data_IF_204716201181
#
_entry.id   IF_204716201181
#
_cell.length_a   1.000
_cell.length_b   1.000
_cell.length_c   1.000
_cell.angle_alpha   90.00
_cell.angle_beta   90.00
_cell.angle_gamma   90.00
#
_symmetry.space_group_name_H-M   'P 1'
#
loop_
_entity.id
_entity.type
_entity.pdbx_description
1 polymer ?
#
# COMPACT_ATOMS: atom_id res chain seq x y z
N UNK A 1 -2.43 31.79 -22.22
CA UNK A 1 -1.15 31.57 -21.58
C UNK A 1 -0.97 31.80 -20.33
N UNK A 2 -1.59 32.38 -19.22
CA UNK A 2 -1.50 32.68 -17.98
C UNK A 2 -2.31 32.07 -17.34
N UNK A 3 -3.29 31.26 -17.90
CA UNK A 3 -4.16 30.58 -16.74
C UNK A 3 -3.34 28.72 -16.97
N UNK A 4 -2.26 28.61 -17.88
CA UNK A 4 -1.80 27.10 -18.04
C UNK A 4 -0.58 27.63 -17.14
N UNK A 5 0.10 29.01 -16.96
CA UNK A 5 1.39 29.00 -15.96
C UNK A 5 1.16 28.79 -14.64
N UNK A 6 -0.05 29.26 -14.00
CA UNK A 6 -1.02 28.95 -12.94
C UNK A 6 -1.00 27.65 -12.21
N UNK A 7 -1.54 26.82 -13.24
CA UNK A 7 -1.46 25.02 -13.19
C UNK A 7 -0.27 24.41 -13.19
N UNK A 8 0.85 25.11 -13.96
CA UNK A 8 1.92 24.67 -14.07
C UNK A 8 3.05 25.21 -12.91
N UNK A 9 2.50 26.29 -12.41
CA UNK A 9 3.21 26.97 -10.92
C UNK A 9 2.29 26.11 -9.36
N UNK A 10 1.35 25.81 -9.74
CA UNK A 10 0.46 24.60 -8.69
C UNK A 10 1.02 23.56 -8.84
N UNK A 11 1.04 22.89 -9.83
CA UNK A 11 1.93 21.80 -9.75
C UNK A 11 3.43 21.22 -9.31
N UNK A 12 3.91 22.71 -9.53
CA UNK A 12 5.85 22.46 -9.37
C UNK A 12 5.92 23.09 -7.38
N UNK A 13 4.55 23.05 -6.55
CA UNK A 13 4.33 23.67 -5.37
C UNK A 13 3.95 21.74 -4.70
N UNK A 14 3.34 20.83 -5.37
CA UNK A 14 3.25 19.44 -5.25
C UNK A 14 4.43 18.62 -4.11
N UNK A 15 5.52 19.23 -4.67
CA UNK A 15 6.84 17.94 -4.63
C UNK A 15 7.60 19.05 -3.17
N UNK A 16 7.32 20.19 -2.88
CA UNK A 16 7.64 20.56 -1.49
C UNK A 16 7.30 20.11 -0.43
N UNK A 17 6.40 19.19 -0.45
CA UNK A 17 6.09 18.28 0.86
C UNK A 17 6.58 17.05 0.53
N UNK A 18 7.16 16.35 -0.26
CA UNK A 18 8.15 15.20 -1.23
C UNK A 18 8.76 14.77 -0.13
N UNK A 19 8.99 14.54 1.18
CA UNK A 19 9.96 14.32 2.08
C UNK A 19 10.07 12.28 1.25
N UNK A 20 11.42 12.61 0.88
CA UNK A 20 11.93 11.04 0.53
C UNK A 20 12.07 10.01 1.61
N UNK A 21 11.54 9.87 1.76
CA UNK A 21 11.79 8.88 3.51
C UNK A 21 12.35 7.81 2.87
N UNK A 22 13.18 7.16 3.30
CA UNK A 22 13.93 5.62 3.19
C UNK A 22 13.11 4.99 2.73
N UNK A 23 11.37 5.10 2.35
CA UNK A 23 10.84 4.51 1.46
C UNK A 23 10.56 4.48 0.01
N UNK A 24 12.22 3.86 -0.49
CA UNK A 24 12.12 3.50 -1.90
C UNK A 24 11.67 1.76 -1.95
N UNK A 25 10.73 1.45 -1.40
CA UNK A 25 10.23 -0.01 -1.34
C UNK A 25 8.79 0.12 -1.68
N UNK A 26 8.20 -0.64 -2.98
CA UNK A 26 6.89 -1.57 -2.53
C UNK A 26 6.67 -2.09 -1.36
N UNK A 27 7.30 -2.39 -0.82
CA UNK A 27 7.38 -3.62 0.45
C UNK A 27 7.20 -2.52 1.84
N UNK A 28 6.55 -3.03 2.46
CA UNK A 28 5.93 -2.90 3.89
C UNK A 28 7.07 -2.77 5.28
N UNK A 29 7.48 -1.45 5.67
CA UNK A 29 8.25 -1.37 6.73
C UNK A 29 7.83 -0.98 8.30
N UNK A 30 8.39 -1.37 9.22
CA UNK A 30 8.13 -0.85 10.51
C UNK A 30 7.75 0.51 10.79
N UNK A 31 8.05 1.47 10.46
CA UNK A 31 8.28 2.77 10.33
C UNK A 31 6.60 3.38 10.26
N UNK A 32 6.38 4.40 11.27
CA UNK A 32 5.04 4.88 11.26
C UNK A 32 5.17 6.39 11.07
N UNK A 33 4.19 7.24 10.32
CA UNK A 33 4.09 8.55 10.34
C UNK A 33 4.50 9.33 11.49
N UNK A 34 4.16 9.42 12.67
CA UNK A 34 4.02 9.56 14.09
C UNK A 34 2.87 10.57 14.01
N UNK A 35 2.42 10.64 15.49
CA UNK A 35 1.14 11.12 15.64
C UNK A 35 0.68 12.77 15.24
N UNK A 36 -0.58 12.66 13.91
CA UNK A 36 -1.05 13.97 13.37
C UNK A 36 -0.30 14.42 12.12
N UNK A 37 0.63 13.17 11.58
CA UNK A 37 0.80 13.20 10.69
C UNK A 37 0.31 12.78 9.75
N UNK A 38 -0.16 12.94 8.17
CA UNK A 38 -1.02 12.03 7.08
C UNK A 38 0.55 12.10 5.70
N UNK A 39 -0.15 11.12 4.94
CA UNK A 39 1.23 10.97 3.76
C UNK A 39 -0.41 9.94 3.03
N UNK A 40 -0.03 10.72 1.56
CA UNK A 40 -1.01 10.15 0.22
C UNK A 40 -0.09 9.80 -0.56
N UNK A 41 -0.60 8.57 -0.89
CA UNK A 41 0.58 7.59 -1.80
C UNK A 41 -0.23 7.12 -2.93
N UNK A 42 0.39 7.17 -4.34
CA UNK A 42 -0.57 6.57 -5.13
C UNK A 42 0.42 5.91 -6.49
N UNK A 43 -0.20 4.52 -6.30
CA UNK A 43 0.47 3.91 -7.17
C UNK A 43 -0.14 3.81 -8.09
N UNK A 44 0.45 3.11 -9.44
CA UNK A 44 0.00 2.90 -10.57
C UNK A 44 0.57 1.50 -11.02
N UNK A 45 0.08 0.79 -11.25
CA UNK A 45 0.52 -0.73 -11.67
C UNK A 45 0.33 -0.80 -13.40
N UNK A 46 0.84 -1.40 -14.51
CA UNK A 46 0.18 -1.83 -15.45
C UNK A 46 1.22 -2.66 -15.82
N UNK A 47 0.68 -3.87 -16.48
CA UNK A 47 0.93 -5.47 -16.88
C UNK A 47 0.54 -5.48 -18.12
N UNK A 48 1.07 -5.66 -18.95
CA UNK A 48 1.23 -6.06 -20.53
C UNK A 48 1.52 -7.50 -20.95
N UNK A 49 0.91 -8.43 -21.25
CA UNK A 49 1.06 -9.77 -21.72
C UNK A 49 0.49 -9.33 -23.44
N UNK A 50 0.68 -10.52 -23.76
CA UNK A 50 0.49 -11.09 -25.38
C UNK A 50 -1.19 -10.72 -25.82
N UNK A 51 -1.87 -10.83 -25.19
CA UNK A 51 -3.52 -10.93 -24.88
C UNK A 51 -4.25 -10.09 -24.09
N UNK A 52 -3.94 -9.72 -23.13
CA UNK A 52 -4.21 -9.20 -21.99
C UNK A 52 -3.20 -7.53 -21.35
N UNK A 53 -4.32 -6.43 -21.02
CA UNK A 53 -3.58 -5.13 -20.68
C UNK A 53 -4.30 -5.44 -19.17
N UNK A 54 -4.16 -5.30 -17.78
CA UNK A 54 -4.21 -4.64 -16.97
C UNK A 54 -3.45 -3.74 -16.14
N UNK A 55 -4.15 -3.18 -15.17
CA UNK A 55 -3.82 -1.80 -14.38
C UNK A 55 -4.33 -1.21 -13.63
N UNK A 56 -4.09 -0.91 -12.26
CA UNK A 56 -3.96 -0.10 -11.20
C UNK A 56 -3.86 0.59 -11.05
N UNK A 57 -4.68 1.55 -10.77
CA UNK A 57 -4.26 2.59 -9.64
C UNK A 57 -4.70 2.47 -8.60
N UNK A 58 -3.50 2.60 -7.44
CA UNK A 58 -3.86 2.52 -5.87
C UNK A 58 -3.82 3.95 -5.55
N UNK A 59 -4.97 4.29 -4.59
CA UNK A 59 -5.03 5.84 -3.86
C UNK A 59 -4.76 5.14 -2.07
N UNK A 60 -3.70 5.35 -1.78
CA UNK A 60 -3.67 5.16 -0.01
C UNK A 60 -3.26 6.32 0.30
N UNK A 61 -4.46 6.57 1.74
CA UNK A 61 -3.95 7.41 3.02
C UNK A 61 -4.17 7.25 4.42
N UNK A 62 -2.77 7.47 4.57
CA UNK A 62 -2.33 6.96 5.72
C UNK A 62 -2.17 8.01 7.05
N UNK A 63 -2.65 7.95 8.33
CA UNK A 63 -2.95 8.88 9.36
C UNK A 63 -2.22 8.39 10.10
N UNK A 64 -1.33 9.20 10.78
CA UNK A 64 -0.28 8.66 12.20
C UNK A 64 -1.41 9.13 13.09
N UNK A 65 -1.71 7.91 13.98
CA UNK A 65 -2.92 7.86 15.23
C UNK A 65 -1.65 8.37 16.32
N UNK A 66 -0.77 7.50 16.43
CA UNK A 66 0.08 8.15 17.30
C UNK A 66 1.93 7.38 17.34
N UNK A 67 2.73 7.61 17.21
CA UNK A 67 4.41 7.60 17.30
C UNK A 67 4.66 6.10 16.75
N UNK A 68 3.71 4.99 17.36
CA UNK A 68 3.67 3.79 16.78
C UNK A 68 2.40 2.84 16.02
N UNK A 69 1.58 3.68 15.44
CA UNK A 69 0.26 3.44 15.05
C UNK A 69 0.02 3.92 14.32
N UNK A 70 -0.62 3.47 12.91
CA UNK A 70 -1.03 3.85 11.66
C UNK A 70 -2.26 3.43 10.73
N UNK A 71 -2.79 4.06 11.08
CA UNK A 71 -4.46 4.28 9.71
C UNK A 71 -4.55 4.20 8.63
N UNK A 72 -4.48 3.32 7.56
CA UNK A 72 -4.21 3.19 6.23
C UNK A 72 -5.83 3.40 5.47
N UNK A 73 -6.15 4.04 4.70
CA UNK A 73 -7.00 3.55 3.83
C UNK A 73 -7.12 3.32 2.20
N UNK A 74 -6.96 2.50 1.72
CA UNK A 74 -6.52 2.06 0.11
C UNK A 74 -7.61 1.66 -0.59
N UNK A 75 -7.85 2.65 -1.73
CA UNK A 75 -8.74 2.29 -2.86
C UNK A 75 -8.10 1.64 -4.18
N UNK A 76 -8.40 0.69 -4.23
CA UNK A 76 -8.00 0.46 -5.98
C UNK A 76 -8.77 0.29 -6.42
N UNK A 77 -8.36 0.83 -7.82
CA UNK A 77 -9.19 1.21 -9.08
C UNK A 77 -8.34 0.33 -10.31
N UNK A 78 -9.35 -0.65 -10.75
CA UNK A 78 -8.53 -1.31 -11.61
C UNK A 78 -9.46 -1.25 -12.56
N UNK A 79 -8.54 -1.77 -13.89
CA UNK A 79 -8.96 -1.59 -15.38
C UNK A 79 -8.01 -3.22 -16.02
N UNK A 80 -8.62 -3.72 -16.30
CA UNK A 80 -8.56 -4.82 -17.52
C UNK A 80 -8.60 -4.83 -18.96
N UNK A 81 -8.19 -5.13 -19.85
CA UNK A 81 -8.24 -5.38 -21.34
C UNK A 81 -8.02 -6.36 -22.07
N UNK A 82 -8.89 -6.76 -22.80
CA UNK A 82 -8.72 -7.71 -23.41
C UNK A 82 -9.13 -7.76 -25.30
N UNK A 83 -8.58 -8.79 -26.39
CA UNK A 83 -9.39 -8.52 -27.22
C UNK A 83 -10.91 -7.80 -27.48
N UNK A 84 -11.36 -8.54 -26.51
CA UNK A 84 -13.05 -9.12 -26.68
C UNK A 84 -13.74 -7.35 -25.70
N UNK A 85 -13.26 -7.30 -25.01
CA UNK A 85 -13.73 -6.30 -23.60
C UNK A 85 -12.73 -5.42 -23.39
N UNK A 86 -13.51 -4.29 -22.58
CA UNK A 86 -12.64 -3.39 -21.59
C UNK A 86 -13.23 -3.36 -20.45
N UNK A 87 -13.00 -3.62 -19.18
CA UNK A 87 -13.42 -3.13 -18.48
C UNK A 87 -13.06 -2.69 -16.92
N UNK A 88 -13.51 -1.72 -16.37
CA UNK A 88 -12.90 -0.84 -15.28
C UNK A 88 -13.86 -0.82 -14.73
N UNK A 89 -13.22 -0.64 -13.15
CA UNK A 89 -13.85 -0.26 -11.81
C UNK A 89 -13.56 -0.22 -10.65
N UNK A 90 -13.72 0.15 -9.59
CA UNK A 90 -13.39 0.20 -8.16
C UNK A 90 -13.51 -1.24 -7.59
N UNK A 91 -12.25 -1.80 -7.23
CA UNK A 91 -12.28 -2.49 -6.58
C UNK A 91 -12.25 -2.60 -5.14
N UNK A 92 -12.71 -3.48 -4.01
CA UNK A 92 -12.54 -3.77 -2.71
C UNK A 92 -11.40 -2.58 -1.88
N UNK A 93 -12.33 -1.79 -1.44
CA UNK A 93 -11.28 -0.76 -0.67
C UNK A 93 -10.86 -2.02 0.42
N UNK A 94 -9.70 -0.90 1.43
CA UNK A 94 -9.37 -1.95 2.34
C UNK A 94 -8.57 -0.94 3.25
N UNK A 95 -9.30 -1.37 4.85
CA UNK A 95 -8.55 -0.57 6.04
C UNK A 95 -7.45 -1.48 6.71
N UNK A 96 -6.72 -0.78 6.50
CA UNK A 96 -5.47 -1.37 7.82
C UNK A 96 -4.73 -0.66 8.49
N UNK A 97 -4.09 -1.07 9.80
CA UNK A 97 -3.88 -0.10 11.26
C UNK A 97 -2.51 -1.18 11.42
N UNK A 98 -1.46 -0.63 10.84
CA UNK A 98 -0.17 -0.71 11.05
C UNK A 98 -0.16 -0.37 12.65
N UNK A 99 0.67 -1.78 13.43
CA UNK A 99 1.13 -1.25 14.93
C UNK A 99 2.22 -1.69 15.56
N UNK A 100 3.38 -0.52 15.47
CA UNK A 100 4.71 -0.97 15.70
C UNK A 100 4.79 -1.35 17.32
N UNK A 101 5.51 -3.14 17.55
CA UNK A 101 4.53 -3.49 18.98
C UNK A 101 6.17 -3.38 19.84
N UNK A 102 6.92 -3.40 18.67
CA UNK A 102 8.49 -4.02 19.48
C UNK A 102 9.67 -3.22 18.77
N UNK A 103 10.73 -2.46 19.32
CA UNK A 103 11.50 -1.63 19.01
C UNK A 103 12.82 -1.93 19.80
N UNK A 104 14.18 -2.40 19.61
CA UNK A 104 15.27 -2.25 20.60
C UNK A 104 16.23 -2.55 19.30
N UNK A 105 16.92 -1.40 19.79
CA UNK A 105 18.16 -0.85 18.76
C UNK A 105 18.15 -1.21 17.56
N UNK A 106 18.00 -2.15 16.48
CA UNK A 106 18.82 -1.73 15.10
C UNK A 106 17.36 -3.05 14.92
N UNK A 107 16.00 -3.96 15.51
CA UNK A 107 15.34 -4.57 15.46
C UNK A 107 13.74 -4.11 15.59
N UNK A 108 13.32 -4.14 15.05
CA UNK A 108 12.12 -3.79 15.33
C UNK A 108 10.35 -4.65 14.55
N UNK A 109 9.36 -4.76 14.61
CA UNK A 109 8.35 -5.40 14.78
C UNK A 109 7.11 -5.10 14.86
N UNK A 110 6.46 -4.76 13.61
CA UNK A 110 4.92 -4.61 13.81
C UNK A 110 4.12 -5.56 13.08
N UNK A 111 2.64 -5.53 13.61
CA UNK A 111 1.83 -5.94 13.03
C UNK A 111 1.01 -5.22 12.37
N UNK A 112 0.18 -5.80 10.90
CA UNK A 112 -0.59 -4.82 10.07
C UNK A 112 -2.19 -5.56 9.81
N UNK A 113 -3.01 -5.68 10.83
CA UNK A 113 -4.31 -6.17 10.79
C UNK A 113 -4.83 -5.19 9.35
N UNK A 114 -6.12 -5.62 8.69
CA UNK A 114 -6.67 -5.30 7.33
C UNK A 114 -7.66 -5.43 7.04
N UNK A 115 -8.70 -5.22 6.97
CA UNK A 115 -9.71 -5.64 6.76
C UNK A 115 -10.56 -5.01 4.84
N UNK A 116 -10.68 -5.75 4.02
CA UNK A 116 -11.01 -5.76 2.73
C UNK A 116 -12.70 -5.27 2.47
N UNK A 117 -13.76 -4.62 2.10
CA UNK A 117 -14.94 -4.13 2.33
C UNK A 117 -15.43 -4.23 1.10
N UNK A 118 -16.15 -5.34 0.16
CA UNK A 118 -16.62 -5.49 -0.62
C UNK A 118 -17.82 -4.50 -1.12
N UNK A 119 -17.39 -3.66 -1.79
CA UNK A 119 -18.41 -2.13 -1.87
C UNK A 119 -19.28 -2.32 -3.39
N UNK A 120 -18.84 -3.38 -4.14
CA UNK A 120 -19.79 -3.54 -5.44
C UNK A 120 -20.56 -4.99 -5.55
N UNK A 121 -21.48 -5.43 -5.55
CA UNK A 121 -21.82 -6.53 -5.77
C UNK A 121 -21.89 -7.31 -6.99
N UNK A 122 -21.87 -6.77 -8.12
CA UNK A 122 -22.05 -7.22 -9.45
C UNK A 122 -20.36 -6.71 -10.24
N UNK A 123 -19.06 -6.58 -9.29
CA UNK A 123 -18.29 -6.16 -10.42
C UNK A 123 -17.42 -7.26 -10.22
N UNK A 124 -16.77 -7.89 -11.30
CA UNK A 124 -15.25 -8.70 -11.74
C UNK A 124 -14.24 -8.31 -10.63
N UNK A 125 -14.07 -7.50 -10.17
CA UNK A 125 -12.94 -6.59 -9.45
C UNK A 125 -13.32 -6.59 -8.26
N UNK A 126 -14.42 -7.01 -7.76
CA UNK A 126 -14.87 -7.13 -6.20
C UNK A 126 -14.85 -8.88 -5.50
N UNK A 127 -14.63 -8.96 -4.35
CA UNK A 127 -14.57 -10.34 -3.90
C UNK A 127 -16.01 -10.68 -3.41
N UNK A 128 -17.14 -9.45 -3.10
CA UNK A 128 -17.99 -10.02 -2.98
C UNK A 128 -18.77 -10.40 -1.46
N UNK A 129 -17.24 -10.51 -0.87
CA UNK A 129 -17.26 -10.98 0.74
C UNK A 129 -16.19 -10.37 1.63
N UNK A 130 -16.64 -10.30 2.89
CA UNK A 130 -15.92 -9.28 3.50
C UNK A 130 -14.34 -9.87 3.56
N UNK A 131 -13.29 -9.57 3.33
CA UNK A 131 -11.91 -10.67 3.59
C UNK A 131 -11.27 -9.59 4.78
N UNK A 132 -10.33 -10.35 5.36
CA UNK A 132 -9.79 -9.99 6.82
C UNK A 132 -8.14 -10.88 6.59
N UNK A 133 -7.08 -10.18 7.44
CA UNK A 133 -5.88 -10.80 7.92
C UNK A 133 -5.21 -9.87 8.54
N UNK A 134 -3.53 -10.31 8.77
CA UNK A 134 -3.01 -9.85 9.80
C UNK A 134 -1.21 -9.99 8.98
N UNK A 135 -0.49 -9.09 8.86
CA UNK A 135 0.67 -8.92 8.56
C UNK A 135 1.60 -8.88 9.44
N UNK A 136 2.48 -9.48 10.10
CA UNK A 136 3.80 -9.61 10.70
C UNK A 136 4.86 -8.87 9.74
N UNK A 137 5.55 -7.54 10.07
CA UNK A 137 6.39 -7.28 9.36
C UNK A 137 7.83 -7.12 10.39
N UNK A 138 8.70 -7.26 9.79
CA UNK A 138 10.12 -7.49 10.72
C UNK A 138 11.10 -6.51 9.65
N UNK A 139 11.82 -5.77 10.64
CA UNK A 139 12.51 -5.14 10.03
C UNK A 139 14.27 -5.20 11.17
N UNK A 140 15.29 -5.25 10.27
CA UNK A 140 16.30 -5.59 11.07
C UNK A 140 17.62 -4.39 9.86
N UNK A 141 18.27 -3.64 10.86
CA UNK A 141 19.07 -2.94 10.31
C UNK A 141 21.10 -3.29 10.80
N UNK A 142 21.43 -3.70 9.86
CA UNK A 142 23.29 -4.22 10.37
C UNK A 142 23.60 -3.54 9.49
N UNK A 143 24.60 -2.28 10.15
CA UNK A 143 25.57 -1.49 9.29
C UNK A 143 24.81 -0.48 8.18
N UNK A 144 25.28 -1.07 6.77
CA UNK A 144 24.73 -0.61 5.39
C UNK A 144 23.27 -1.13 5.14
N UNK A 145 23.13 -2.49 5.56
CA UNK A 145 22.35 -3.44 5.41
C UNK A 145 20.62 -3.33 5.95
N UNK A 146 19.72 -3.17 5.85
CA UNK A 146 18.51 -3.21 5.90
C UNK A 146 17.26 -4.30 5.49
N UNK A 147 17.20 -5.41 6.62
CA UNK A 147 16.46 -6.73 5.58
C UNK A 147 15.04 -6.31 6.49
N UNK A 148 14.22 -6.98 5.44
CA UNK A 148 12.64 -7.01 5.67
C UNK A 148 12.07 -8.43 5.39
N UNK A 149 11.10 -8.38 6.46
CA UNK A 149 10.36 -9.82 6.40
C UNK A 149 8.97 -9.52 6.64
N UNK A 150 8.08 -10.00 5.79
CA UNK A 150 6.80 -9.76 6.07
C UNK A 150 5.84 -11.15 6.05
N UNK A 151 5.31 -11.94 6.54
CA UNK A 151 4.61 -12.41 6.61
C UNK A 151 2.79 -12.24 6.93
N UNK A 152 2.01 -12.69 5.88
CA UNK A 152 0.74 -12.51 6.34
C UNK A 152 -0.10 -13.42 6.12
N UNK A 153 -1.26 -13.38 6.88
CA UNK A 153 -2.31 -14.22 6.81
C UNK A 153 -3.52 -13.77 6.44
N UNK A 154 -4.20 -14.67 5.22
CA UNK A 154 -5.39 -13.79 5.05
C UNK A 154 -6.73 -14.85 5.09
N UNK A 155 -7.68 -14.70 4.90
CA UNK A 155 -8.61 -15.32 5.20
C UNK A 155 -10.38 -14.33 4.49
N UNK A 156 -10.51 -15.36 3.64
CA UNK A 156 -11.22 -15.31 2.61
C UNK A 156 -12.48 -16.37 2.01
N UNK A 157 -13.59 -15.81 2.61
CA UNK A 157 -14.91 -16.57 2.60
C UNK A 157 -14.65 -18.21 3.22
N UNK A 158 -13.89 -18.55 3.96
CA UNK A 158 -13.72 -19.71 4.51
C UNK A 158 -12.76 -20.14 3.67
N UNK A 159 -11.41 -19.95 3.34
CA UNK A 159 -9.81 -20.18 2.62
C UNK A 159 -9.28 -19.19 3.64
N UNK A 160 -8.06 -19.94 4.28
CA UNK A 160 -7.14 -19.32 4.80
C UNK A 160 -5.71 -19.50 3.49
N UNK A 161 -5.12 -18.22 3.30
CA UNK A 161 -4.16 -18.14 2.63
C UNK A 161 -2.88 -17.38 3.16
N UNK A 162 -1.70 -18.57 3.03
CA UNK A 162 -0.78 -17.83 3.69
C UNK A 162 0.15 -17.21 2.83
N UNK A 163 0.92 -15.70 2.76
CA UNK A 163 1.80 -15.77 1.95
C UNK A 163 3.31 -14.90 2.94
N UNK A 164 4.42 -15.54 2.50
CA UNK A 164 5.61 -15.01 2.87
C UNK A 164 6.63 -14.46 2.06
N UNK A 165 6.81 -13.65 2.63
CA UNK A 165 8.25 -11.90 1.36
C UNK A 165 8.81 -11.83 1.76
N UNK A 166 9.86 -12.10 1.69
CA UNK A 166 11.56 -11.77 2.13
C UNK A 166 11.99 -10.54 1.30
N UNK A 167 12.76 -9.17 2.04
CA UNK A 167 13.41 -8.48 1.05
C UNK A 167 14.39 -7.51 1.39
N UNK A 168 15.42 -7.30 0.83
CA UNK A 168 16.65 -6.80 0.87
C UNK A 168 17.17 -5.47 0.47
N UNK A 169 17.19 -4.35 1.06
CA UNK A 169 18.18 -3.14 0.76
C UNK A 169 19.38 -3.34 1.12
N UNK A 170 20.18 -1.86 0.77
CA UNK A 170 21.64 -1.55 0.68
C UNK A 170 21.12 0.30 0.78
N UNK A 171 21.14 0.31 2.33
CA UNK A 171 21.60 1.78 2.20
C UNK A 171 22.44 2.91 2.14
N UNK A 172 23.08 3.32 1.06
CA UNK A 172 24.90 4.15 1.12
C UNK A 172 24.33 5.94 1.64
#
# INVERSE_FOLDING_TARGET
>A
MKKYLIHLLLALIIPSFAYAGKKALIWDDTETLGTGNSQNENYLFYTKNTEDREGSYIFNFTYGYNDKTDIALNIPFKYSKNYENTCSDISDPFVEVKYRFFERENLKFAIKPFIGIPVKRDSEFSEHHLSYGITLISQLEIDKFTFYANSSFIVHKNKIIGQNEIFQSVSG
#
